data_IF_648587649125
#
_entry.id   IF_648587649125
#
_cell.length_a   1.000
_cell.length_b   1.000
_cell.length_c   1.000
_cell.angle_alpha   90.00
_cell.angle_beta   90.00
_cell.angle_gamma   90.00
#
_symmetry.space_group_name_H-M   'P 1'
#
loop_
_entity.id
_entity.type
_entity.pdbx_description
1 polymer ?
#
# COMPACT_ATOMS: atom_id res chain seq x y z
N UNK A 1 -5.08 6.57 18.17
CA UNK A 1 -4.61 6.42 16.49
C UNK A 1 -6.01 5.12 16.15
N UNK A 2 -7.01 5.49 15.58
CA UNK A 2 -8.07 4.45 14.85
C UNK A 2 -7.57 4.48 12.81
N UNK A 3 -7.48 2.91 12.89
CA UNK A 3 -7.39 2.99 11.61
C UNK A 3 -8.41 1.97 11.10
N UNK A 4 -8.81 2.28 10.18
CA UNK A 4 -10.54 1.60 9.54
C UNK A 4 -9.78 0.63 7.76
N UNK A 5 -10.11 -0.51 8.18
CA UNK A 5 -10.28 -1.34 7.20
C UNK A 5 -11.34 -0.72 5.89
N UNK A 6 -11.28 0.13 4.54
CA UNK A 6 -12.05 0.81 3.91
C UNK A 6 -12.30 -0.81 2.74
N UNK A 7 -11.48 -1.86 2.31
CA UNK A 7 -12.11 -2.40 1.43
C UNK A 7 -10.48 -3.16 0.73
N UNK A 8 -11.01 -4.29 0.34
CA UNK A 8 -10.35 -4.86 -0.80
C UNK A 8 -10.68 -4.27 -2.84
N UNK A 9 -10.39 -4.08 -3.13
CA UNK A 9 -10.43 -3.80 -4.45
C UNK A 9 -10.06 -4.86 -5.48
N UNK A 10 -10.23 -5.25 -6.61
CA UNK A 10 -10.00 -5.71 -7.97
C UNK A 10 -9.36 -5.14 -8.92
N UNK A 11 -8.30 -4.79 -9.13
CA UNK A 11 -7.85 -3.68 -10.41
C UNK A 11 -7.52 -4.61 -11.92
N UNK A 12 -8.27 -4.25 -12.70
CA UNK A 12 -7.59 -4.42 -13.72
C UNK A 12 -6.95 -3.25 -14.82
N UNK A 13 -6.05 -3.41 -15.63
CA UNK A 13 -5.43 -2.34 -16.43
C UNK A 13 -4.12 -2.69 -17.15
N UNK A 14 -4.12 -1.54 -18.05
CA UNK A 14 -2.64 -1.38 -18.74
C UNK A 14 -1.89 -0.34 -18.28
N UNK A 15 -0.90 0.09 -19.20
CA UNK A 15 0.23 1.17 -19.08
C UNK A 15 -0.90 2.45 -19.05
N UNK A 16 -2.04 2.46 -19.12
CA UNK A 16 -2.31 3.54 -19.85
C UNK A 16 -3.98 4.37 -19.00
N UNK A 17 -4.41 3.36 -18.87
CA UNK A 17 -5.64 3.33 -17.97
C UNK A 17 -6.16 1.65 -16.78
N UNK A 18 -6.87 2.34 -15.54
CA UNK A 18 -7.06 1.10 -15.13
C UNK A 18 -8.90 1.57 -14.93
N UNK A 19 -9.41 0.03 -14.34
CA UNK A 19 -10.85 -0.19 -14.02
C UNK A 19 -10.30 -0.31 -12.07
N UNK A 20 -11.70 -0.71 -11.95
CA UNK A 20 -11.71 -1.23 -10.28
C UNK A 20 -12.91 -1.65 -10.27
N UNK A 21 -13.08 -3.11 -9.75
CA UNK A 21 -14.24 -3.93 -9.16
C UNK A 21 -14.10 -3.66 -7.26
N UNK A 22 -15.41 -3.23 -7.03
CA UNK A 22 -15.39 -3.32 -5.48
C UNK A 22 -16.21 -4.67 -4.90
N UNK A 23 -16.08 -4.51 -3.90
CA UNK A 23 -16.75 -5.82 -3.45
C UNK A 23 -18.00 -5.97 -3.31
N UNK A 24 -18.88 -4.61 -3.25
CA UNK A 24 -20.13 -4.31 -3.09
C UNK A 24 -20.10 -4.70 -5.13
N UNK A 25 -19.25 -5.35 -5.80
CA UNK A 25 -19.92 -5.87 -7.49
C UNK A 25 -20.09 -4.04 -8.21
N UNK A 26 -19.33 -2.86 -8.04
CA UNK A 26 -19.25 -1.73 -9.04
C UNK A 26 -17.94 -1.29 -9.00
N UNK A 27 -18.09 -0.64 -9.90
CA UNK A 27 -16.45 0.43 -10.74
C UNK A 27 -16.01 1.44 -9.89
N UNK A 28 -16.80 1.57 -8.81
CA UNK A 28 -16.01 2.67 -8.00
C UNK A 28 -15.46 2.87 -7.11
N UNK A 29 -14.95 3.66 -6.15
CA UNK A 29 -14.63 3.82 -4.90
C UNK A 29 -15.27 4.91 -4.19
N UNK A 30 -15.73 4.73 -3.45
CA UNK A 30 -16.72 5.76 -2.08
C UNK A 30 -16.02 5.42 -0.59
N UNK A 31 -16.80 6.73 0.00
CA UNK A 31 -16.75 6.32 1.30
C UNK A 31 -15.47 6.65 1.88
N UNK A 32 -14.47 6.25 2.64
CA UNK A 32 -13.24 6.54 3.10
C UNK A 32 -12.17 6.30 2.04
N UNK A 33 -12.28 5.79 1.07
CA UNK A 33 -11.55 5.88 -0.36
C UNK A 33 -11.74 6.70 -1.00
N UNK A 34 -12.59 7.66 -0.70
CA UNK A 34 -12.93 9.09 -1.81
C UNK A 34 -12.83 10.41 -0.70
N UNK A 35 -12.60 9.82 1.02
CA UNK A 35 -12.27 11.11 1.37
C UNK A 35 -10.53 11.51 1.66
N UNK A 36 -10.55 12.60 2.19
CA UNK A 36 -9.44 13.58 2.09
C UNK A 36 -8.41 13.32 3.92
N UNK A 37 -9.24 12.41 3.75
CA UNK A 37 -8.13 11.73 5.47
C UNK A 37 -6.99 11.11 4.80
N UNK A 38 -6.18 10.95 5.39
CA UNK A 38 -4.93 10.16 5.38
C UNK A 38 -4.75 8.29 5.22
N UNK A 39 -4.59 7.71 4.34
CA UNK A 39 -5.13 6.09 3.51
C UNK A 39 -3.33 5.95 3.47
N UNK A 40 -3.39 4.40 3.70
CA UNK A 40 -2.42 3.56 3.39
C UNK A 40 -2.89 2.51 2.45
N UNK A 41 -2.33 2.10 1.46
CA UNK A 41 -2.98 1.36 0.45
C UNK A 41 -2.02 0.53 -0.57
N UNK A 42 -1.97 -1.01 -0.12
CA UNK A 42 -1.15 -1.80 -0.72
C UNK A 42 -1.33 -2.48 -2.42
N UNK A 43 -0.65 -2.80 -3.03
CA UNK A 43 -0.72 -3.45 -3.85
C UNK A 43 -0.25 -4.84 -4.15
N UNK A 44 -1.13 -5.70 -4.40
CA UNK A 44 -0.64 -7.08 -4.38
C UNK A 44 -0.88 -7.85 -5.22
N UNK A 45 -0.38 -9.32 -5.66
CA UNK A 45 -0.69 -10.25 -6.40
C UNK A 45 -0.61 -11.50 -5.63
N UNK A 46 -1.68 -12.18 -5.94
CA UNK A 46 -1.55 -13.35 -5.20
C UNK A 46 -1.55 -13.79 -3.46
N UNK A 47 -1.60 -12.23 -3.42
CA UNK A 47 -1.57 -12.19 -1.58
C UNK A 47 -0.27 -11.59 -1.60
N UNK A 48 0.57 -11.68 -2.22
CA UNK A 48 2.17 -10.72 -1.94
C UNK A 48 1.85 -9.37 -2.25
N UNK A 49 2.48 -8.68 -1.49
CA UNK A 49 2.52 -7.65 -1.77
C UNK A 49 3.94 -7.20 -2.63
N UNK A 50 3.61 -5.91 -3.59
CA UNK A 50 4.19 -5.81 -4.39
C UNK A 50 4.87 -4.16 -4.76
N UNK A 51 3.68 -3.44 -3.97
CA UNK A 51 3.92 -1.88 -3.72
C UNK A 51 3.46 -1.48 -2.38
N UNK A 52 3.29 -0.51 -1.80
CA UNK A 52 2.68 0.37 -0.33
C UNK A 52 2.95 1.24 -0.87
N UNK A 53 1.76 2.29 -0.44
CA UNK A 53 1.86 3.80 -0.51
C UNK A 53 1.30 4.15 0.43
N UNK A 54 0.80 5.39 0.37
CA UNK A 54 -0.13 6.52 1.59
C UNK A 54 -0.31 7.86 0.69
N UNK A 55 -1.55 8.31 0.88
CA UNK A 55 -2.43 9.37 0.26
C UNK A 55 -2.76 9.89 1.46
N UNK A 56 -3.42 11.33 0.77
CA UNK A 56 -4.60 11.98 1.18
C UNK A 56 -5.81 12.36 0.36
N UNK A 57 -5.62 12.27 -0.90
CA UNK A 57 -6.51 12.21 -2.12
C UNK A 57 -7.34 10.97 -2.38
N UNK A 58 -8.23 11.22 -2.63
CA UNK A 58 -9.05 10.45 -3.19
C UNK A 58 -8.10 9.05 -3.74
N UNK A 59 -8.58 7.86 -3.34
CA UNK A 59 -7.70 6.62 -4.39
C UNK A 59 -7.57 6.60 -5.51
N UNK A 60 -8.93 6.94 -6.11
CA UNK A 60 -8.98 7.19 -7.62
C UNK A 60 -8.47 8.58 -8.19
N UNK A 61 -8.04 9.55 -7.37
CA UNK A 61 -7.31 10.75 -8.15
C UNK A 61 -5.57 10.04 -8.08
N UNK A 62 -5.54 9.39 -6.65
CA UNK A 62 -3.99 9.05 -6.50
C UNK A 62 -3.67 7.92 -7.44
N UNK A 63 -4.13 6.96 -7.97
CA UNK A 63 -3.79 6.65 -8.66
C UNK A 63 -3.97 7.09 -10.11
N UNK A 64 -5.30 7.75 -10.57
CA UNK A 64 -5.08 8.40 -12.06
C UNK A 64 -3.06 9.47 -11.95
N UNK A 65 -2.79 10.03 -10.72
CA UNK A 65 -1.77 10.58 -10.75
C UNK A 65 -0.76 9.46 -11.22
N UNK A 66 -0.50 8.43 -10.77
CA UNK A 66 0.81 7.56 -10.88
C UNK A 66 0.20 6.63 -12.10
N UNK A 67 -0.86 7.12 -12.91
CA UNK A 67 -0.92 6.83 -14.12
C UNK A 67 -0.48 7.63 -15.36
N UNK A 68 -1.42 8.92 -14.94
CA UNK A 68 -0.39 10.43 -15.84
C UNK A 68 1.00 10.21 -15.64
N UNK A 69 1.31 10.06 -14.88
CA UNK A 69 3.13 10.57 -14.37
C UNK A 69 3.58 10.48 -15.69
N UNK A 70 4.77 11.46 -15.93
CA UNK A 70 5.78 11.33 -17.15
C UNK A 70 6.97 11.77 -16.55
N UNK A 71 7.46 11.74 -15.36
CA UNK A 71 8.65 11.91 -14.92
C UNK A 71 9.10 12.57 -14.16
N UNK A 72 8.50 13.86 -14.90
CA UNK A 72 8.74 15.01 -14.49
C UNK A 72 8.38 15.14 -12.79
N UNK A 73 9.74 16.56 -12.53
CA UNK A 73 10.28 16.74 -10.91
C UNK A 73 10.63 14.95 -10.13
N UNK A 74 11.18 13.68 -11.59
CA UNK A 74 11.17 12.58 -11.14
C UNK A 74 10.33 11.76 -10.46
N UNK A 75 9.13 12.03 -10.13
CA UNK A 75 7.75 11.18 -10.01
C UNK A 75 7.83 10.38 -11.61
N UNK A 76 8.06 9.07 -11.23
CA UNK A 76 7.81 8.09 -13.00
C UNK A 76 6.60 7.67 -12.85
N UNK A 77 5.66 7.15 -11.28
CA UNK A 77 4.29 6.98 -11.28
C UNK A 77 4.70 5.50 -11.08
N UNK A 78 3.75 4.46 -11.36
CA UNK A 78 3.71 3.35 -11.13
C UNK A 78 4.31 2.13 -11.60
N UNK A 79 5.88 2.04 -11.52
CA UNK A 79 6.20 1.22 -12.60
C UNK A 79 5.88 -0.78 -12.72
N UNK A 80 5.09 -1.20 -11.93
CA UNK A 80 3.61 -2.26 -11.96
C UNK A 80 3.41 -1.83 -13.00
N UNK A 81 2.89 -1.18 -13.04
CA UNK A 81 1.29 -1.27 -14.27
C UNK A 81 1.76 -0.95 -15.35
N UNK A 82 3.42 -1.21 -15.81
CA UNK A 82 3.94 -1.92 -17.06
C UNK A 82 4.62 -3.08 -17.33
N UNK A 83 4.22 -4.02 -16.05
CA UNK A 83 4.90 -5.08 -16.22
C UNK A 83 3.92 -6.22 -15.61
N UNK A 84 1.97 -5.34 -15.27
CA UNK A 84 1.27 -6.33 -14.95
C UNK A 84 0.26 -6.39 -15.42
N UNK A 85 -0.92 -6.53 -15.07
CA UNK A 85 -2.61 -6.47 -15.89
C UNK A 85 -3.83 -6.30 -15.03
N UNK A 86 -3.15 -6.61 -14.11
CA UNK A 86 -4.17 -6.97 -13.08
C UNK A 86 -3.37 -7.14 -11.29
N UNK A 87 -4.13 -6.71 -10.23
CA UNK A 87 -3.72 -6.44 -9.23
C UNK A 87 -5.21 -6.65 -8.00
N UNK A 88 -4.34 -6.68 -6.68
CA UNK A 88 -5.71 -6.19 -5.45
C UNK A 88 -5.04 -5.17 -4.77
N UNK A 89 -6.00 -4.20 -4.25
CA UNK A 89 -5.18 -2.97 -3.97
C UNK A 89 -6.31 -3.05 -2.52
N UNK A 90 -5.48 -3.55 -1.54
CA UNK A 90 -6.29 -3.35 -0.26
C UNK A 90 -5.92 -1.53 0.25
N UNK A 91 -7.20 -0.92 1.48
CA UNK A 91 -7.03 0.20 2.07
C UNK A 91 -7.13 0.51 3.24
N UNK A 92 -6.77 1.23 4.00
CA UNK A 92 -6.94 1.81 4.89
C UNK A 92 -6.32 2.77 5.55
N UNK A 93 -7.80 3.65 6.38
CA UNK A 93 -7.93 4.89 6.28
C UNK A 93 -8.10 5.22 7.58
N UNK A 94 -7.12 6.03 8.24
CA UNK A 94 -6.71 6.99 9.49
C UNK A 94 -7.78 8.13 9.70
N UNK A 95 -8.55 7.79 10.49
CA UNK A 95 -10.05 8.40 11.16
C UNK A 95 -9.80 9.57 12.25
N UNK A 96 -8.52 9.70 13.26
CA UNK A 96 -8.56 10.31 14.10
C UNK A 96 -6.79 10.61 13.99
N UNK A 97 -6.45 11.24 12.63
CA UNK A 97 -5.22 11.89 12.32
C UNK A 97 -4.91 13.01 13.06
N UNK A 98 -3.48 13.33 13.27
CA UNK A 98 -3.32 14.59 14.58
C UNK A 98 -3.67 16.04 13.23
N UNK A 99 -3.51 16.57 14.01
CA UNK A 99 -4.03 18.08 12.98
C UNK A 99 -2.54 18.69 12.31
N UNK A 100 -1.20 18.44 14.02
CA UNK A 100 -0.02 18.96 12.71
C UNK A 100 0.99 18.43 11.76
N UNK A 101 0.34 17.16 11.67
CA UNK A 101 1.12 16.04 10.54
C UNK A 101 0.21 15.26 10.51
N UNK A 102 -1.37 15.50 9.89
CA UNK A 102 -1.59 14.27 9.43
C UNK A 102 -1.14 12.83 8.84
N UNK A 103 -0.21 13.49 8.02
CA UNK A 103 0.03 11.87 7.52
C UNK A 103 1.37 11.11 7.99
N UNK A 104 2.03 11.83 9.34
CA UNK A 104 3.53 11.41 9.94
C UNK A 104 3.10 9.73 10.38
N UNK A 105 1.51 9.47 11.27
CA UNK A 105 1.02 7.92 11.49
C UNK A 105 0.89 7.12 10.50
N UNK A 106 0.30 7.62 9.35
CA UNK A 106 0.29 6.34 8.28
C UNK A 106 1.41 6.06 7.31
N UNK A 107 2.19 7.69 7.01
CA UNK A 107 3.81 6.92 7.04
C UNK A 107 4.59 6.18 7.46
N UNK A 108 4.53 6.37 9.17
CA UNK A 108 5.24 5.56 9.87
C UNK A 108 4.89 4.23 9.93
N UNK A 109 3.36 3.58 9.24
CA UNK A 109 2.72 2.73 9.56
C UNK A 109 3.54 2.22 8.15
N UNK A 110 3.48 2.58 6.91
CA UNK A 110 3.99 1.99 5.77
C UNK A 110 5.32 1.75 5.88
N UNK A 111 6.17 2.48 6.42
CA UNK A 111 7.61 2.11 6.74
C UNK A 111 7.38 1.03 7.66
N UNK A 112 6.83 0.50 8.56
CA UNK A 112 6.70 -0.63 9.54
C UNK A 112 6.35 -1.82 8.78
N UNK A 113 5.54 -1.84 7.69
CA UNK A 113 4.59 -2.97 7.09
C UNK A 113 5.39 -3.49 6.12
N UNK A 114 6.45 -2.31 5.14
CA UNK A 114 7.34 -2.89 4.83
C UNK A 114 8.70 -3.14 5.25
N UNK A 115 8.90 -3.14 6.32
CA UNK A 115 9.93 -3.63 6.99
C UNK A 115 9.39 -5.14 7.74
N UNK A 116 8.05 -5.29 8.42
CA UNK A 116 7.54 -6.63 8.15
C UNK A 116 7.61 -7.57 6.88
N UNK A 117 7.22 -7.00 5.61
CA UNK A 117 6.97 -7.46 4.56
C UNK A 117 8.80 -8.29 4.21
N UNK A 118 9.26 -7.41 4.35
CA UNK A 118 11.16 -7.99 4.34
C UNK A 118 11.45 -8.29 5.16
N UNK A 119 11.13 -8.59 6.21
CA UNK A 119 11.61 -9.60 7.67
C UNK A 119 10.41 -10.81 7.09
N UNK A 120 9.62 -11.11 6.88
CA UNK A 120 9.08 -12.50 6.05
C UNK A 120 9.80 -13.38 4.95
N UNK A 121 10.61 -12.22 4.55
CA UNK A 121 11.70 -13.15 3.17
C UNK A 121 11.38 -12.14 1.89
N UNK A 122 10.23 -11.37 1.82
CA UNK A 122 9.27 -11.32 0.69
C UNK A 122 10.29 -9.64 0.27
N UNK A 123 10.74 -9.60 -1.07
CA UNK A 123 10.98 -8.01 -1.49
C UNK A 123 9.74 -7.32 -2.49
N UNK A 124 8.70 -6.22 -2.23
CA UNK A 124 7.40 -5.76 -2.54
C UNK A 124 8.11 -5.18 -3.83
N UNK A 125 8.50 -5.40 -4.70
CA UNK A 125 9.54 -5.86 -6.27
C UNK A 125 9.45 -4.14 -6.68
N UNK A 126 8.19 -3.18 -6.59
CA UNK A 126 8.97 -2.46 -7.32
C UNK A 126 8.11 -0.93 -6.12
N UNK A 127 8.79 -1.16 -4.92
CA UNK A 127 8.80 0.20 -4.17
C UNK A 127 10.37 0.39 -4.45
N UNK A 128 10.43 1.50 -4.91
CA UNK A 128 11.28 1.99 -4.69
C UNK A 128 12.12 3.11 -3.75
N UNK A 129 11.23 3.97 -2.88
CA UNK A 129 11.47 4.71 -1.54
C UNK A 129 10.52 4.28 -0.56
N UNK A 130 10.89 4.28 1.07
CA UNK A 130 10.44 4.49 2.09
C UNK A 130 11.12 5.47 3.14
N UNK A 131 9.72 6.04 3.78
CA UNK A 131 10.79 7.01 4.58
C UNK A 131 10.40 6.35 6.33
N UNK A 132 11.29 6.21 6.98
CA UNK A 132 11.21 5.63 8.28
C UNK A 132 11.42 7.14 9.21
N UNK A 133 10.41 6.79 10.06
CA UNK A 133 9.86 7.83 11.26
C UNK A 133 10.44 6.80 12.83
N UNK A 134 10.58 7.27 13.77
CA UNK A 134 10.58 6.56 15.12
C UNK A 134 9.22 6.10 15.56
N UNK A 135 9.01 4.43 15.16
CA UNK A 135 7.53 4.51 15.68
C UNK A 135 7.00 3.74 17.13
N UNK A 136 5.91 4.20 17.37
CA UNK A 136 5.37 4.24 18.76
C UNK A 136 4.68 2.50 18.90
N UNK A 137 4.57 1.92 20.26
CA UNK A 137 4.08 0.59 20.34
C UNK A 137 2.72 0.59 19.09
N UNK A 138 1.65 1.69 18.82
CA UNK A 138 0.66 1.76 18.18
C UNK A 138 1.20 1.00 16.65
N UNK A 139 1.85 1.81 16.17
CA UNK A 139 2.34 1.92 14.79
C UNK A 139 2.42 0.43 14.26
N UNK A 140 3.44 0.07 15.46
CA UNK A 140 3.93 -1.14 15.05
C UNK A 140 2.82 -2.14 15.03
N UNK A 141 1.62 -2.19 15.93
CA UNK A 141 0.53 -3.02 16.36
C UNK A 141 -0.19 -2.90 15.32
N UNK A 142 -0.58 -1.84 14.36
CA UNK A 142 -1.14 -1.52 13.45
C UNK A 142 -0.74 -2.32 12.15
N UNK A 143 0.76 -1.97 12.22
CA UNK A 143 1.67 -2.53 10.79
C UNK A 143 1.65 -4.39 11.15
N UNK A 144 1.61 -4.86 12.34
CA UNK A 144 1.07 -6.25 12.40
C UNK A 144 0.36 -6.41 11.82
N UNK A 145 -1.17 -5.95 12.04
CA UNK A 145 -2.44 -6.29 12.02
C UNK A 145 -2.79 -5.91 10.38
N UNK A 146 -2.35 -4.75 10.10
CA UNK A 146 -2.13 -5.29 8.35
C UNK A 146 -1.26 -6.05 7.67
N UNK A 147 -0.70 -6.17 7.77
CA UNK A 147 0.38 -7.16 7.33
C UNK A 147 0.00 -8.71 7.54
N UNK A 148 -0.54 -8.86 8.56
CA UNK A 148 -1.39 -10.67 9.06
C UNK A 148 -2.31 -10.37 8.08
N UNK A 149 -2.83 -9.68 6.93
CA UNK A 149 -3.70 -10.06 6.18
C UNK A 149 -3.01 -10.83 4.90
N UNK A 150 -1.77 -10.88 4.89
CA UNK A 150 -0.82 -11.13 3.58
C UNK A 150 -0.15 -12.40 4.01
N UNK A 151 0.00 -13.51 2.84
CA UNK A 151 0.80 -14.40 3.28
C UNK A 151 2.66 -14.32 2.93
N UNK A 152 2.86 -13.47 4.47
CA UNK A 152 4.27 -13.67 4.75
C UNK A 152 4.52 -15.26 5.28
N UNK A 153 5.04 -15.96 4.43
CA UNK A 153 5.24 -17.28 4.67
C UNK A 153 6.76 -16.61 5.03
N UNK A 154 6.95 -17.16 6.63
CA UNK A 154 7.81 -17.26 7.35
C UNK A 154 8.73 -18.54 6.31
N UNK A 155 10.09 -18.35 6.02
CA UNK A 155 10.61 -18.71 5.42
C UNK A 155 11.69 -19.89 6.15
N UNK A 156 11.56 -20.79 6.92
CA UNK A 156 12.50 -21.50 7.52
C UNK A 156 13.69 -20.56 7.52
N UNK A 157 14.88 -21.35 8.46
CA UNK A 157 16.14 -20.26 8.38
C UNK A 157 16.89 -20.78 7.64
N UNK A 158 17.58 -19.88 6.71
CA UNK A 158 18.43 -20.42 5.97
C UNK A 158 19.42 -21.48 6.23
N UNK A 159 19.74 -22.23 5.88
CA UNK A 159 20.68 -23.28 6.01
C UNK A 159 21.65 -22.33 5.63
N UNK A 160 22.90 -22.71 6.28
CA UNK A 160 24.16 -22.03 5.77
C UNK A 160 24.50 -22.45 4.72
N UNK A 161 25.18 -21.30 3.81
CA UNK A 161 25.69 -21.60 2.54
C UNK A 161 27.27 -22.18 3.04
N UNK A 162 27.13 -23.54 2.99
CA UNK A 162 28.45 -24.21 3.15
C UNK A 162 29.53 -23.69 2.32
N UNK A 163 30.58 -23.10 2.43
CA UNK A 163 31.21 -22.81 1.88
C UNK A 163 32.92 -23.56 1.34
#
# INVERSE_FOLDING_TARGET
MRIEWVGRYKLSFDCNQFAVECPLGTDKFSGLATSRLPKLYIVSVDDRPIYVGITKQSVRNRLRLGWSASGENGYHGYAWRHELSAACLDIWCHRDPPESDPCLDIETIEAEVVYLVRQAGQWPKFQTEIHFHPSSADHRRWASTIAERYVLKSTAPLSPMVD
#
